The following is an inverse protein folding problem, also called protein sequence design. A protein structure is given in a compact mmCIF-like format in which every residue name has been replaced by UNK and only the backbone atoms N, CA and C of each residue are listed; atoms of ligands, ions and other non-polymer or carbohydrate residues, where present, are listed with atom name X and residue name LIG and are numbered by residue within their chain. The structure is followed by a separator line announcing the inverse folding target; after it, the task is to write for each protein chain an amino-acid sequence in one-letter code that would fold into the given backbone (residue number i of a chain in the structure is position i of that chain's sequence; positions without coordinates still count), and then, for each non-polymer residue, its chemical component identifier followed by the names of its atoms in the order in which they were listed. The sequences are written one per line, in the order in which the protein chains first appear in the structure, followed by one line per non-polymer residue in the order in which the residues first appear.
data_IF_980588692503
#
_entry.id   IF_980588692503
#
_cell.length_a   1.000
_cell.length_b   1.000
_cell.length_c   1.000
_cell.angle_alpha   90.00
_cell.angle_beta   90.00
_cell.angle_gamma   90.00
#
_symmetry.space_group_name_H-M   'P 1'
#
loop_
_entity.id
_entity.type
_entity.pdbx_description
1 polymer ?
#
# COMPACT_ATOMS: atom_id res chain seq x y z
N UNK A 1 -2.00 -4.81 -1.24
CA UNK A 1 -1.56 -4.01 -2.16
C UNK A 1 -0.33 -3.23 -2.25
N UNK A 2 0.46 -3.29 -2.57
CA UNK A 2 1.56 -2.25 -3.35
C UNK A 2 1.01 -1.13 -3.86
N UNK A 3 1.18 0.27 -3.39
CA UNK A 3 1.06 1.22 -3.71
C UNK A 3 2.39 2.14 -3.69
N UNK A 4 2.57 3.24 -4.68
CA UNK A 4 3.29 4.56 -4.52
C UNK A 4 2.14 5.66 -4.33
N UNK A 5 2.37 6.32 -2.95
CA UNK A 5 1.51 7.82 -2.49
C UNK A 5 2.26 8.70 -3.45
N UNK A 6 1.62 9.74 -4.06
CA UNK A 6 2.15 10.51 -4.90
C UNK A 6 1.63 11.89 -4.28
N UNK A 7 0.94 12.16 -2.98
CA UNK A 7 0.54 13.25 -2.49
C UNK A 7 0.06 12.18 -0.83
N UNK A 8 0.25 13.31 0.06
CA UNK A 8 -0.62 12.71 1.65
C UNK A 8 -1.61 12.58 1.65
N UNK A 9 -1.86 11.33 2.18
CA UNK A 9 -3.16 10.27 2.57
C UNK A 9 -3.09 9.76 3.72
N UNK A 10 -4.41 10.12 4.62
CA UNK A 10 -4.87 10.12 5.71
C UNK A 10 -5.91 8.68 5.34
N UNK A 11 -5.74 7.49 6.11
CA UNK A 11 -6.52 6.58 5.90
C UNK A 11 -7.14 5.95 7.15
N UNK A 12 -8.46 5.73 7.49
CA UNK A 12 -8.99 5.25 8.45
C UNK A 12 -9.73 3.61 7.88
N UNK A 13 -9.47 2.51 8.44
CA UNK A 13 -10.20 1.52 7.99
C UNK A 13 -11.71 1.16 8.82
N UNK A 14 -12.65 1.06 7.69
CA UNK A 14 -14.04 0.90 8.32
C UNK A 14 -13.87 -0.28 9.50
N UNK A 15 -13.24 -1.45 9.78
CA UNK A 15 -13.30 -1.89 10.54
C UNK A 15 -12.97 -1.67 12.29
N UNK A 16 -11.61 -0.66 12.00
CA UNK A 16 -11.16 0.35 13.23
C UNK A 16 -11.61 1.64 12.67
N UNK A 17 -12.80 2.48 12.83
CA UNK A 17 -13.00 3.64 12.75
C UNK A 17 -11.96 4.77 13.93
N UNK A 18 -11.32 4.06 14.92
CA UNK A 18 -10.11 4.66 15.66
C UNK A 18 -9.02 4.74 15.56
N UNK A 19 -8.56 4.43 14.28
CA UNK A 19 -7.30 4.60 14.06
C UNK A 19 -6.86 5.47 12.16
N UNK A 20 -6.04 6.15 12.82
CA UNK A 20 -5.95 6.88 11.72
C UNK A 20 -4.25 6.32 10.84
N UNK A 21 -4.42 6.05 9.79
CA UNK A 21 -3.08 5.62 9.25
C UNK A 21 -2.51 6.99 8.00
N UNK A 22 -1.57 7.69 8.28
CA UNK A 22 -1.08 8.66 7.47
C UNK A 22 0.28 8.27 6.63
N UNK A 23 0.04 8.03 5.23
CA UNK A 23 0.71 7.98 4.60
C UNK A 23 1.32 9.18 3.73
N UNK A 24 2.57 9.05 3.32
CA UNK A 24 3.32 10.72 2.80
C UNK A 24 4.37 9.79 1.67
N UNK A 25 4.23 10.94 0.51
CA UNK A 25 4.54 10.71 -0.89
C UNK A 25 6.53 10.26 -0.79
N UNK A 26 7.24 10.58 0.63
CA UNK A 26 8.63 11.24 1.10
C UNK A 26 8.88 9.45 1.93
N UNK A 27 7.29 9.17 2.11
CA UNK A 27 7.53 8.40 3.49
C UNK A 27 8.57 6.70 2.91
N UNK A 28 7.42 5.78 3.32
CA UNK A 28 8.12 4.36 3.21
C UNK A 28 9.37 3.95 3.23
N UNK A 29 9.81 2.91 2.72
CA UNK A 29 10.75 2.32 3.33
C UNK A 29 11.99 2.62 2.93
N UNK A 30 12.48 3.30 1.93
CA UNK A 30 13.16 3.94 0.72
C UNK A 30 13.05 5.66 0.75
N UNK A 31 12.22 6.20 1.30
CA UNK A 31 11.69 7.53 1.37
C UNK A 31 11.00 7.65 0.12
N UNK A 32 10.27 6.76 -0.66
CA UNK A 32 10.10 6.87 -2.46
C UNK A 32 8.92 6.96 -2.52
N UNK A 33 7.50 7.00 -1.45
CA UNK A 33 6.33 7.02 -1.06
C UNK A 33 5.91 5.57 -1.23
N UNK A 34 6.10 4.37 -1.50
CA UNK A 34 5.89 2.83 -1.85
C UNK A 34 5.52 2.44 -0.67
N UNK A 35 4.54 2.08 -0.10
CA UNK A 35 4.05 1.44 1.22
C UNK A 35 3.10 -0.08 0.54
N UNK A 36 2.96 -1.17 1.79
CA UNK A 36 1.74 -1.63 1.52
C UNK A 36 0.86 -1.90 2.78
N UNK A 37 -0.37 -1.56 1.70
CA UNK A 37 -1.31 -1.28 1.87
C UNK A 37 -2.61 -2.31 2.11
N UNK A 38 -3.76 -2.33 2.88
CA UNK A 38 -4.72 -3.22 2.43
C UNK A 38 -5.15 -2.67 1.20
N UNK A 39 -5.71 -3.56 0.83
CA UNK A 39 -6.28 -3.27 -0.89
C UNK A 39 -7.57 -2.43 -0.75
N UNK A 40 -8.66 -2.48 0.16
CA UNK A 40 -9.38 -1.43 -0.05
C UNK A 40 -8.87 0.31 0.16
N UNK A 41 -7.59 0.31 0.88
CA UNK A 41 -6.73 1.66 1.43
C UNK A 41 -6.27 1.82 -0.22
N UNK A 42 -5.29 0.90 -0.90
CA UNK A 42 -5.01 1.23 -2.04
C UNK A 42 -5.85 1.54 -3.42
N UNK A 43 -6.78 0.61 -3.30
CA UNK A 43 -8.09 1.29 -4.33
C UNK A 43 -8.57 2.76 -3.78
N UNK A 44 -8.97 2.78 -3.11
CA UNK A 44 -9.49 4.00 -2.62
C UNK A 44 -8.67 5.33 -2.82
N UNK A 45 -7.27 5.25 -2.66
CA UNK A 45 -6.22 5.99 -3.19
C UNK A 45 -5.94 6.15 -4.22
N UNK A 46 -5.92 5.14 -5.14
CA UNK A 46 -5.30 5.40 -6.54
C UNK A 46 -6.84 6.08 -7.61
N UNK A 47 -8.26 5.49 -6.80
CA UNK A 47 -9.42 5.99 -7.22
C UNK A 47 -9.91 7.32 -7.06
N UNK A 48 -8.68 7.93 -5.92
CA UNK A 48 -8.56 9.03 -5.74
C UNK A 48 -7.48 10.11 -6.36
N UNK A 49 -6.82 9.29 -7.22
CA UNK A 49 -5.31 10.05 -7.77
C UNK A 49 -4.46 10.04 -6.64
N UNK A 50 -4.41 9.74 -5.61
CA UNK A 50 -3.14 10.09 -4.93
C UNK A 50 -1.83 8.93 -4.88
N UNK A 51 -2.71 8.38 -5.17
CA UNK A 51 -1.57 6.84 -5.17
C UNK A 51 -1.82 6.18 -6.31
N UNK A 52 -0.57 5.25 -7.13
CA UNK A 52 -0.39 4.96 -8.43
C UNK A 52 -0.50 3.23 -7.43
N UNK A 53 -1.02 2.11 -7.87
CA UNK A 53 -0.90 0.44 -8.13
C UNK A 53 0.69 0.25 -8.44
N UNK A 54 1.15 -0.35 -7.67
CA UNK A 54 2.72 -1.06 -8.11
C UNK A 54 2.40 -2.32 -8.32
N UNK A 55 2.68 -2.88 -9.13
CA UNK A 55 2.97 -4.67 -9.48
C UNK A 55 3.65 -5.26 -8.57
N UNK A 56 2.74 -6.05 -7.85
CA UNK A 56 3.58 -6.64 -6.71
C UNK A 56 4.30 -7.60 -7.16
N UNK A 57 5.69 -7.63 -6.94
CA UNK A 57 6.46 -8.78 -7.14
C UNK A 57 5.97 -9.97 -7.20
N UNK A 58 6.73 -10.58 -8.36
CA UNK A 58 6.10 -11.43 -8.82
C UNK A 58 6.68 -12.89 -7.68
N UNK A 59 5.88 -12.61 -6.44
CA UNK A 59 6.07 -13.75 -4.93
C UNK A 59 6.65 -15.19 -6.04
N UNK A 60 7.61 -15.49 -6.54
CA UNK A 60 8.27 -16.84 -6.89
C UNK A 60 7.75 -17.88 -5.75
N UNK A 61 7.10 -18.28 -6.16
CA UNK A 61 6.29 -19.37 -4.71
C UNK A 61 7.64 -20.74 -4.59
N UNK A 62 8.70 -20.31 -3.93
CA UNK A 62 9.20 -21.12 -3.47
C UNK A 62 8.65 -22.27 -2.44
N UNK A 63 7.76 -22.42 -3.23
CA UNK A 63 7.04 -24.00 -2.52
C UNK A 63 8.36 -25.17 -2.87
N UNK A 64 9.04 -25.23 -2.43
CA UNK A 64 10.08 -26.53 -2.37
C UNK A 64 9.34 -27.46 -1.40
N UNK A 65 8.96 -27.87 -2.51
CA UNK A 65 8.34 -29.66 -2.24
C UNK A 65 9.62 -30.14 -2.48
N UNK A 66 10.69 -30.76 -0.95
CA UNK A 66 11.33 -31.76 -0.86
C UNK A 66 11.79 -31.76 0.44
N UNK A 67 11.30 -32.85 1.41
CA UNK A 67 11.34 -34.14 0.82
C UNK A 67 11.06 -35.06 2.08
#
# INVERSE_FOLDING_TARGET
MRVRFTEPYDYTPSEEPRVLMAYSPTGGANSDGEYTVRQECGEAAVAQGKAVELAAPKRKSAYNAEA
#
